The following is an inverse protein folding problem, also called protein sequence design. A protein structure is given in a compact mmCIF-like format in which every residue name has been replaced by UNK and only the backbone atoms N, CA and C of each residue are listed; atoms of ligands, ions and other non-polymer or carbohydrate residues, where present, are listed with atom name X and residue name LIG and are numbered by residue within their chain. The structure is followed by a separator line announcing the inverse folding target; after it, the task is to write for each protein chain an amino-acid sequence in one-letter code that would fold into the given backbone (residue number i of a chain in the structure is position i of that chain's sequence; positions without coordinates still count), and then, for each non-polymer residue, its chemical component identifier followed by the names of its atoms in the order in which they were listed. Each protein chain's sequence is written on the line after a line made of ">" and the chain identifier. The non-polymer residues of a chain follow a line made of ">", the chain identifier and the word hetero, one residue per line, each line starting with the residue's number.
data_IF_235288419149
#
_entry.id   IF_235288419149
#
_cell.length_a   1.000
_cell.length_b   1.000
_cell.length_c   1.000
_cell.angle_alpha   90.00
_cell.angle_beta   90.00
_cell.angle_gamma   90.00
#
_symmetry.space_group_name_H-M   'P 1'
#
loop_
_entity.id
_entity.type
_entity.pdbx_description
1 polymer ?
#
# COMPACT_ATOMS: atom_id res chain seq x y z
N UNK A 1 -1.24 63.82 2.94
CA UNK A 1 -1.53 62.20 3.19
C UNK A 1 -0.96 61.55 3.17
N UNK A 2 0.35 60.92 3.31
CA UNK A 2 1.14 59.88 2.82
C UNK A 2 0.60 58.69 3.09
N UNK A 3 0.10 57.66 2.14
CA UNK A 3 -0.35 56.16 1.99
C UNK A 3 1.12 55.65 2.90
N UNK A 4 0.86 54.88 3.81
CA UNK A 4 2.22 54.36 4.38
C UNK A 4 2.15 52.61 3.84
N UNK A 5 3.65 52.53 2.96
CA UNK A 5 3.86 51.56 2.55
C UNK A 5 3.17 50.07 2.96
N UNK A 6 3.88 50.61 4.55
CA UNK A 6 3.76 49.14 5.27
C UNK A 6 2.55 48.19 5.65
N UNK A 7 1.53 49.20 5.26
CA UNK A 7 0.13 48.25 5.05
C UNK A 7 -0.17 47.31 4.26
N UNK A 8 0.74 47.27 2.78
CA UNK A 8 1.12 45.94 2.24
C UNK A 8 0.97 44.53 2.56
N UNK A 9 1.09 44.45 3.58
CA UNK A 9 1.73 43.30 4.56
C UNK A 9 1.01 42.02 4.91
N UNK A 10 -0.13 42.37 4.53
CA UNK A 10 -1.23 41.18 5.59
C UNK A 10 -2.21 40.30 4.73
N UNK A 11 -1.87 40.28 3.05
CA UNK A 11 -2.22 39.35 2.47
C UNK A 11 -1.51 38.51 0.98
N UNK A 12 0.29 38.21 2.52
CA UNK A 12 0.53 37.08 1.23
C UNK A 12 -0.57 35.87 1.77
N UNK A 13 -1.38 35.50 0.67
CA UNK A 13 -2.10 34.11 0.60
C UNK A 13 -0.98 33.34 0.87
N UNK A 14 -1.15 32.34 1.84
CA UNK A 14 -0.18 31.14 1.70
C UNK A 14 -0.57 30.14 1.02
N UNK A 15 -0.48 30.60 -0.36
CA UNK A 15 -0.11 29.26 -0.94
C UNK A 15 0.07 28.25 -0.16
N UNK A 16 -0.97 27.63 0.25
CA UNK A 16 -1.29 26.21 1.04
C UNK A 16 -0.77 25.47 0.22
N UNK A 17 0.50 24.99 0.93
CA UNK A 17 1.65 24.29 0.52
C UNK A 17 0.94 22.97 0.65
N UNK A 18 -0.06 22.36 -0.69
CA UNK A 18 -0.17 21.06 -0.93
C UNK A 18 0.14 19.76 0.24
N UNK A 19 0.48 19.94 1.36
CA UNK A 19 0.61 19.07 2.36
C UNK A 19 0.34 17.38 2.09
N UNK A 20 1.48 17.11 1.07
CA UNK A 20 1.53 15.89 0.59
C UNK A 20 2.14 14.81 1.32
N UNK A 21 1.45 14.23 1.49
CA UNK A 21 1.84 13.00 2.83
C UNK A 21 2.40 12.25 1.09
N UNK A 22 3.57 11.75 1.21
CA UNK A 22 4.07 10.39 1.09
C UNK A 22 4.26 9.40 1.57
N UNK A 23 3.98 8.41 1.23
CA UNK A 23 4.29 6.93 2.45
C UNK A 23 5.10 6.40 1.82
N UNK A 24 6.58 5.83 1.95
CA UNK A 24 7.57 4.69 1.64
C UNK A 24 7.23 3.44 2.22
N UNK A 25 7.18 2.48 1.74
CA UNK A 25 7.64 0.93 2.38
C UNK A 25 8.46 0.32 1.85
N UNK A 26 9.59 0.01 2.13
CA UNK A 26 10.49 -0.66 1.47
C UNK A 26 10.13 -2.01 1.85
N UNK A 27 10.50 -2.93 1.50
CA UNK A 27 10.36 -4.71 1.39
C UNK A 27 11.82 -5.31 1.54
N UNK A 28 12.39 -5.80 2.47
CA UNK A 28 13.71 -6.15 2.89
C UNK A 28 13.63 -7.80 3.01
N UNK A 29 14.67 -8.44 2.53
CA UNK A 29 14.45 -9.88 2.16
C UNK A 29 14.67 -10.19 3.67
N UNK A 30 13.98 -11.73 4.88
CA UNK A 30 13.86 -11.29 5.89
C UNK A 30 14.89 -11.86 6.49
N UNK A 31 16.42 -11.21 6.79
CA UNK A 31 17.36 -11.47 7.57
C UNK A 31 18.43 -12.24 7.11
N UNK A 32 18.29 -13.10 5.62
CA UNK A 32 19.15 -13.74 4.81
C UNK A 32 20.49 -13.01 4.45
N UNK A 33 21.63 -13.48 4.84
CA UNK A 33 22.78 -12.82 4.82
C UNK A 33 23.29 -12.17 3.48
N UNK A 34 22.83 -13.45 2.04
CA UNK A 34 23.32 -13.22 1.00
C UNK A 34 22.72 -12.14 0.39
N UNK A 35 20.73 -11.24 1.08
CA UNK A 35 20.65 -10.57 0.33
C UNK A 35 20.45 -9.08 0.95
N UNK A 36 21.30 -8.05 0.74
CA UNK A 36 21.47 -6.86 1.25
C UNK A 36 20.82 -5.82 0.75
N UNK A 37 19.98 -5.99 0.06
CA UNK A 37 19.56 -5.12 -1.42
C UNK A 37 17.64 -4.91 -0.81
N UNK A 38 17.12 -3.61 -1.11
CA UNK A 38 15.54 -3.43 -1.33
C UNK A 38 15.33 -4.58 -2.40
N UNK A 39 14.06 -4.90 -2.24
CA UNK A 39 13.06 -6.14 -3.01
C UNK A 39 11.90 -5.86 -3.49
N UNK A 40 11.51 -4.82 -2.79
CA UNK A 40 10.23 -3.99 -3.42
C UNK A 40 10.11 -2.57 -2.51
N UNK A 41 9.11 -1.30 -3.29
CA UNK A 41 8.64 -0.61 -2.66
C UNK A 41 7.41 -0.23 -2.92
N UNK A 42 6.56 0.58 -1.68
CA UNK A 42 5.31 0.68 -1.83
C UNK A 42 4.83 2.65 -1.44
N UNK A 43 4.60 2.97 -2.65
CA UNK A 43 4.49 4.77 -2.32
C UNK A 43 3.20 4.92 -2.77
N UNK A 44 2.42 5.66 -1.65
CA UNK A 44 1.25 6.15 -1.51
C UNK A 44 1.50 7.75 -1.88
N UNK A 45 0.38 8.42 -2.16
CA UNK A 45 0.94 10.19 -2.55
C UNK A 45 -0.34 10.63 -2.66
N UNK A 46 -0.90 11.65 -1.78
CA UNK A 46 -1.87 11.80 -1.70
C UNK A 46 -2.10 13.25 -3.31
N UNK A 47 -3.53 12.96 -3.55
CA UNK A 47 -3.57 13.75 -4.77
C UNK A 47 -5.30 14.84 -4.97
N UNK A 48 -5.56 14.23 -3.37
CA UNK A 48 -6.93 15.18 -3.33
C UNK A 48 -6.56 15.53 -1.61
N UNK A 49 -7.24 16.53 -0.91
CA UNK A 49 -7.15 16.97 0.06
C UNK A 49 -8.33 17.51 0.67
N UNK A 50 -8.22 16.92 2.32
CA UNK A 50 -9.28 16.34 2.89
C UNK A 50 -9.34 15.28 4.15
N UNK A 51 -10.43 15.43 5.11
CA UNK A 51 -10.25 14.12 5.85
C UNK A 51 -10.46 13.04 5.20
N UNK A 52 -11.46 12.75 3.94
CA UNK A 52 -11.20 11.57 3.03
C UNK A 52 -10.50 12.18 2.04
N UNK A 53 -9.53 11.24 1.33
CA UNK A 53 -8.54 11.57 0.25
C UNK A 53 -8.21 10.29 -0.62
N UNK A 54 -7.66 11.26 -1.98
CA UNK A 54 -7.86 9.73 -2.96
C UNK A 54 -6.21 9.80 -2.98
N UNK A 55 -5.34 8.85 -3.63
CA UNK A 55 -3.92 8.47 -3.57
C UNK A 55 -3.49 7.88 -4.52
N UNK A 56 -2.31 8.01 -5.18
CA UNK A 56 -2.10 7.44 -6.20
C UNK A 56 -1.01 6.61 -5.37
N UNK A 57 -1.21 5.21 -5.62
CA UNK A 57 -0.27 4.21 -5.14
C UNK A 57 0.81 3.26 -6.30
N UNK A 58 1.42 3.56 -5.76
CA UNK A 58 2.80 2.49 -7.09
C UNK A 58 3.01 1.47 -6.13
N UNK A 59 3.01 0.45 -6.52
CA UNK A 59 3.43 -1.06 -5.41
C UNK A 59 4.23 -1.79 -7.05
N UNK A 60 5.73 -1.84 -6.20
CA UNK A 60 6.97 -2.83 -6.96
C UNK A 60 7.34 -3.58 -6.25
N UNK A 61 7.45 -4.72 -6.31
CA UNK A 61 8.37 -5.81 -5.95
C UNK A 61 8.90 -6.80 -6.76
N UNK A 62 10.39 -7.19 -6.80
CA UNK A 62 10.73 -8.29 -7.84
C UNK A 62 10.41 -9.53 -7.51
N UNK A 63 9.41 -9.54 -6.92
CA UNK A 63 9.14 -11.10 -6.26
C UNK A 63 10.56 -12.03 -5.66
N UNK A 64 10.00 -13.35 -5.47
CA UNK A 64 10.97 -13.93 -4.95
C UNK A 64 10.81 -15.62 -5.50
N UNK A 65 11.08 -16.08 -6.31
CA UNK A 65 10.62 -17.58 -7.00
C UNK A 65 11.02 -18.62 -6.12
N UNK A 66 11.64 -18.45 -5.09
CA UNK A 66 12.16 -20.00 -4.46
C UNK A 66 11.61 -19.85 -3.19
N UNK A 67 10.45 -18.98 -2.93
CA UNK A 67 9.41 -18.63 -2.07
C UNK A 67 8.27 -18.59 -2.55
N UNK A 68 7.38 -18.61 -4.09
CA UNK A 68 6.38 -18.66 -4.76
C UNK A 68 6.22 -17.52 -4.83
N UNK A 69 6.94 -16.14 -4.35
CA UNK A 69 6.31 -14.94 -4.41
C UNK A 69 6.31 -14.20 -5.74
N UNK A 70 5.07 -14.16 -5.98
CA UNK A 70 5.26 -13.28 -7.90
C UNK A 70 5.78 -11.98 -7.60
N UNK A 71 6.20 -11.70 -8.75
CA UNK A 71 6.81 -9.81 -8.89
C UNK A 71 5.42 -9.55 -8.73
N UNK A 72 5.40 -8.47 -8.32
CA UNK A 72 4.30 -7.41 -8.52
C UNK A 72 4.87 -5.85 -8.99
N UNK A 73 4.06 -5.12 -10.29
CA UNK A 73 4.28 -3.80 -10.73
C UNK A 73 3.34 -3.22 -10.85
N UNK A 74 2.02 -2.35 -10.14
CA UNK A 74 1.08 -2.02 -9.94
C UNK A 74 1.01 -0.35 -9.95
N UNK A 75 -0.28 0.16 -10.11
CA UNK A 75 -0.18 1.19 -10.22
C UNK A 75 -1.91 1.56 -10.10
N UNK A 76 -2.27 2.07 -8.93
CA UNK A 76 -4.05 2.17 -8.78
C UNK A 76 -4.30 3.43 -7.99
N UNK A 77 -5.38 4.24 -8.20
CA UNK A 77 -5.63 5.17 -7.22
C UNK A 77 -6.40 4.40 -5.62
N UNK A 78 -5.76 4.41 -4.95
CA UNK A 78 -6.95 4.34 -3.53
C UNK A 78 -7.70 5.50 -3.39
N UNK A 79 -9.13 5.71 -3.65
CA UNK A 79 -10.56 6.53 -3.25
C UNK A 79 -10.54 6.87 -1.72
N UNK A 80 -11.67 7.62 -1.04
CA UNK A 80 -12.13 7.77 -0.21
C UNK A 80 -11.33 7.15 1.35
N UNK A 81 -10.20 7.09 1.04
CA UNK A 81 -9.79 6.97 2.44
C UNK A 81 -9.95 8.11 3.30
N UNK A 82 -9.99 7.75 4.66
CA UNK A 82 -9.95 8.46 5.72
C UNK A 82 -8.49 8.89 6.55
N UNK A 83 -7.97 9.89 6.96
CA UNK A 83 -6.89 10.01 7.09
C UNK A 83 -6.51 10.48 8.53
N UNK A 84 -7.77 10.12 9.35
CA UNK A 84 -7.54 9.32 10.68
C UNK A 84 -7.36 8.26 10.80
N UNK A 85 -7.41 7.05 9.82
CA UNK A 85 -7.06 5.84 10.02
C UNK A 85 -5.10 5.56 10.31
N UNK A 86 -4.95 6.97 9.72
CA UNK A 86 -3.56 6.75 9.54
C UNK A 86 -2.35 5.83 8.41
N UNK A 87 -1.07 6.15 8.54
CA UNK A 87 -0.43 5.95 7.47
C UNK A 87 -0.28 4.48 7.17
N UNK A 88 -0.70 3.19 8.17
CA UNK A 88 -0.62 1.99 8.28
C UNK A 88 -2.18 1.60 7.58
N UNK A 89 -2.90 2.17 8.12
CA UNK A 89 -4.43 1.41 7.56
C UNK A 89 -4.26 2.04 5.68
N UNK A 90 -3.74 3.05 5.17
CA UNK A 90 -3.01 3.29 4.26
C UNK A 90 -2.58 2.21 3.40
N UNK A 91 -1.33 1.88 3.77
CA UNK A 91 -0.20 0.43 3.52
C UNK A 91 -1.58 -0.85 3.07
N UNK A 92 -2.14 -0.86 4.16
CA UNK A 92 -3.08 -2.22 4.63
C UNK A 92 -4.03 -2.48 3.06
N UNK A 93 -4.36 -0.73 3.32
CA UNK A 93 -6.00 -1.26 2.29
C UNK A 93 -5.00 -1.14 0.59
N UNK A 94 -3.80 -0.53 0.53
CA UNK A 94 -3.30 -0.43 -0.84
C UNK A 94 -2.77 -2.20 -1.08
N UNK A 95 -2.40 -2.80 -0.11
CA UNK A 95 -1.62 -4.04 -0.16
C UNK A 95 -2.87 -5.01 -0.51
N UNK A 96 -4.07 -5.17 0.55
CA UNK A 96 -5.18 -5.74 -0.26
C UNK A 96 -5.59 -5.59 -1.62
N UNK A 97 -5.27 -4.31 -2.45
CA UNK A 97 -5.58 -4.42 -4.05
C UNK A 97 -4.75 -5.20 -4.76
N UNK A 98 -3.31 -4.99 -4.30
CA UNK A 98 -2.13 -5.68 -4.96
C UNK A 98 -1.45 -6.75 -5.06
N UNK A 99 -2.40 -7.56 -3.05
CA UNK A 99 -1.30 -8.88 -3.34
C UNK A 99 -2.65 -9.61 -3.76
N UNK A 100 -2.82 -10.98 -5.07
CA UNK A 100 -3.28 -11.51 -5.61
C UNK A 100 -3.62 -12.83 -4.11
N UNK A 101 -4.72 -12.38 -3.91
CA UNK A 101 -5.20 -13.54 -2.99
C UNK A 101 -5.19 -14.95 -3.36
N UNK A 102 -4.80 -15.71 -2.83
CA UNK A 102 -4.54 -17.28 -3.35
C UNK A 102 -5.60 -17.71 -3.87
N UNK A 103 -5.96 -18.29 -4.57
CA UNK A 103 -6.98 -18.80 -5.68
C UNK A 103 -7.30 -19.93 -4.50
N UNK A 104 -8.72 -19.76 -3.86
CA UNK A 104 -9.37 -21.13 -3.32
C UNK A 104 -9.10 -22.49 -3.91
N UNK A 105 -7.90 -23.06 -3.95
CA UNK A 105 -7.94 -24.58 -4.05
C UNK A 105 -9.05 -24.98 -4.34
N UNK A 106 -9.62 -25.52 -4.97
CA UNK A 106 -10.28 -26.51 -5.26
C UNK A 106 -10.45 -27.75 -4.77
N UNK A 107 -11.37 -27.53 -3.19
CA UNK A 107 -11.08 -28.61 -2.49
C UNK A 107 -12.27 -29.86 -2.93
N UNK A 108 -11.47 -30.35 -3.96
CA UNK A 108 -11.81 -31.77 -4.27
C UNK A 108 -10.99 -32.86 -4.14
N UNK A 109 -9.93 -33.29 -2.80
CA UNK A 109 -9.68 -33.88 -2.17
C UNK A 109 -10.61 -35.44 -2.36
N UNK A 110 -11.01 -36.02 -3.62
CA UNK A 110 -11.76 -37.36 -3.59
C UNK A 110 -11.05 -38.21 -2.42
N UNK A 111 -11.00 -38.22 -1.06
CA UNK A 111 -11.13 -38.99 -0.23
C UNK A 111 -12.15 -40.67 -0.74
N UNK A 112 -11.85 -41.00 -1.35
CA UNK A 112 -12.57 -42.45 -1.60
C UNK A 112 -13.24 -43.24 -0.16
N UNK A 113 -14.14 -43.68 -0.17
CA UNK A 113 -14.58 -44.34 0.84
C UNK A 113 -13.90 -45.60 1.27
N UNK A 114 -12.62 -45.26 1.95
CA UNK A 114 -12.33 -46.36 3.01
C UNK A 114 -13.31 -46.78 3.94
N UNK A 115 -13.69 -48.52 3.31
CA UNK A 115 -14.43 -49.42 4.11
C UNK A 115 -13.21 -49.60 5.21
N UNK A 116 -13.56 -49.02 6.37
CA UNK A 116 -13.03 -49.81 7.69
C UNK A 116 -14.13 -50.94 8.22
N UNK A 117 -13.73 -51.75 7.81
CA UNK A 117 -14.18 -53.04 8.21
C UNK A 117 -13.82 -53.22 9.78
N UNK A 118 -15.02 -53.56 10.58
CA UNK A 118 -14.00 -53.77 12.11
C UNK A 118 -13.92 -54.86 12.14
N UNK A 119 -12.95 -55.41 12.83
CA UNK A 119 -12.48 -56.95 13.19
C UNK A 119 -13.33 -57.59 14.65
N UNK A 120 -14.15 -57.79 14.94
CA UNK A 120 -14.96 -59.11 15.88
C UNK A 120 -15.34 -60.14 15.23
#
# INVERSE_FOLDING_TARGET
>A
MESDPRRAGLHRKYEKENVMLVVTVEVWPWGREERKYKIGEITAANISNGRIATYEVRVHCDGYEPEGLPAIDEEFLLRDHDRSAGALALIRDALLVTIPLPEEGDGASDAGPGSISPDV
#
